data_IF_061026032941
#
_entry.id   IF_061026032941
#
_cell.length_a   1.000
_cell.length_b   1.000
_cell.length_c   1.000
_cell.angle_alpha   90.00
_cell.angle_beta   90.00
_cell.angle_gamma   90.00
#
_symmetry.space_group_name_H-M   'P 1'
#
loop_
_entity.id
_entity.type
_entity.pdbx_description
1 polymer ?
#
# COMPACT_ATOMS: atom_id res chain seq x y z
N UNK A 1 5.97 2.31 16.67
CA UNK A 1 5.46 1.60 15.51
C UNK A 1 4.22 0.38 15.17
N UNK A 2 3.39 0.25 14.57
CA UNK A 2 2.46 -0.44 14.29
C UNK A 2 3.27 -1.68 13.49
N UNK A 3 2.91 -2.68 13.50
CA UNK A 3 3.69 -3.86 12.77
C UNK A 3 2.49 -4.69 12.49
N UNK A 4 2.74 -5.17 11.58
CA UNK A 4 1.10 -6.75 11.55
C UNK A 4 2.79 -7.99 10.92
N UNK A 5 1.91 -9.04 11.39
CA UNK A 5 2.26 -10.42 11.19
C UNK A 5 1.67 -11.22 11.35
N UNK A 6 1.56 -12.79 10.94
CA UNK A 6 1.09 -13.73 10.58
C UNK A 6 1.65 -15.22 12.00
N UNK A 7 0.61 -16.04 12.61
CA UNK A 7 1.44 -16.71 13.12
C UNK A 7 0.21 -18.20 13.06
N UNK A 8 1.04 -19.36 13.01
CA UNK A 8 -0.09 -20.68 12.88
C UNK A 8 -0.40 -20.72 14.57
N UNK A 9 -1.87 -20.70 14.77
CA UNK A 9 -2.65 -20.88 16.24
C UNK A 9 -3.21 -22.28 15.84
N UNK A 10 -2.91 -23.01 16.93
CA UNK A 10 -3.53 -24.41 17.26
C UNK A 10 -5.06 -24.78 17.27
N UNK A 11 -5.55 -25.25 16.40
CA UNK A 11 -7.08 -25.10 16.58
C UNK A 11 -7.72 -23.73 16.28
N UNK A 12 -7.19 -22.53 15.04
CA UNK A 12 -7.46 -21.33 14.84
C UNK A 12 -6.97 -20.82 14.10
N UNK A 13 -6.08 -21.79 13.33
CA UNK A 13 -5.54 -21.92 11.90
C UNK A 13 -4.34 -20.43 11.94
N UNK A 14 -4.00 -19.88 10.53
CA UNK A 14 -3.24 -18.83 10.58
C UNK A 14 -3.98 -17.92 11.18
N UNK A 15 -3.63 -16.95 12.43
CA UNK A 15 -3.49 -15.54 12.82
C UNK A 15 -2.71 -14.39 12.02
N UNK A 16 -3.41 -13.26 11.81
CA UNK A 16 -3.23 -11.80 11.58
C UNK A 16 -2.65 -11.32 13.10
N UNK A 17 -1.66 -10.58 13.06
CA UNK A 17 -1.45 -9.91 14.83
C UNK A 17 -1.38 -8.66 14.03
N UNK A 18 -1.69 -7.72 14.61
CA UNK A 18 -1.77 -6.31 14.74
C UNK A 18 -0.76 -6.06 16.42
N UNK A 19 0.18 -5.59 15.69
CA UNK A 19 1.25 -5.21 17.24
C UNK A 19 1.48 -3.61 17.21
N UNK A 20 1.46 -2.70 18.31
CA UNK A 20 2.16 -1.43 18.23
C UNK A 20 3.10 -1.49 19.62
N UNK A 21 4.19 -0.71 19.36
CA UNK A 21 4.55 -0.24 20.48
C UNK A 21 5.06 1.49 19.65
N UNK A 22 4.39 2.05 21.00
CA UNK A 22 4.63 3.22 21.16
C UNK A 22 5.17 3.88 22.67
N UNK A 23 5.87 4.83 22.83
CA UNK A 23 6.46 5.47 24.08
C UNK A 23 6.08 4.57 25.48
N UNK A 24 6.66 3.48 24.94
CA UNK A 24 6.54 2.30 26.08
C UNK A 24 5.34 1.96 26.20
N UNK A 25 4.28 2.13 25.59
CA UNK A 25 2.70 1.29 25.63
C UNK A 25 2.82 0.47 24.23
N UNK A 26 2.38 -0.82 24.50
CA UNK A 26 2.94 -1.87 23.76
C UNK A 26 1.23 -2.43 23.68
N UNK A 27 0.86 -3.28 22.73
CA UNK A 27 -0.33 -3.99 22.87
C UNK A 27 -0.05 -4.36 21.11
N UNK A 28 -1.40 -5.56 21.67
CA UNK A 28 -1.58 -6.36 20.64
C UNK A 28 -2.84 -7.12 20.25
N UNK A 29 -3.39 -6.92 18.77
CA UNK A 29 -4.83 -7.36 18.56
C UNK A 29 -4.37 -8.91 17.63
N UNK A 30 -5.23 -9.43 18.27
CA UNK A 30 -5.01 -10.71 17.37
C UNK A 30 -6.65 -10.98 16.46
N UNK A 31 -6.24 -11.61 15.34
CA UNK A 31 -7.31 -12.01 14.38
C UNK A 31 -7.50 -13.33 14.03
N UNK A 32 -8.23 -14.27 14.14
CA UNK A 32 -8.16 -15.43 13.52
C UNK A 32 -8.54 -15.47 12.31
N UNK A 33 -8.21 -16.61 11.55
CA UNK A 33 -8.01 -17.02 9.96
C UNK A 33 -7.98 -15.86 9.66
N UNK A 34 -6.40 -14.76 9.25
CA UNK A 34 -6.24 -13.74 8.82
C UNK A 34 -7.34 -12.93 8.72
N UNK A 35 -8.78 -12.99 9.39
CA UNK A 35 -9.45 -12.02 9.67
C UNK A 35 -10.21 -11.57 8.13
N UNK A 36 -9.97 -13.06 7.68
CA UNK A 36 -11.04 -13.42 6.52
C UNK A 36 -12.27 -13.46 6.70
N UNK A 37 -13.22 -13.10 7.51
CA UNK A 37 -14.54 -12.60 8.09
C UNK A 37 -14.59 -10.98 8.28
N UNK A 38 -13.59 -10.29 8.31
CA UNK A 38 -13.61 -8.86 8.35
C UNK A 38 -13.93 -7.98 7.06
N UNK A 39 -15.04 -7.16 7.12
CA UNK A 39 -15.10 -6.52 5.88
C UNK A 39 -13.96 -5.31 5.62
N UNK A 40 -14.09 -4.86 6.81
CA UNK A 40 -13.03 -3.77 6.99
C UNK A 40 -12.15 -3.11 8.49
N UNK A 41 -10.78 -2.79 8.12
CA UNK A 41 -10.75 -2.08 8.82
C UNK A 41 -10.92 -0.70 9.40
N UNK A 42 -10.79 -0.15 10.36
CA UNK A 42 -10.76 1.35 10.32
C UNK A 42 -10.11 1.83 11.30
N UNK A 43 -8.96 2.87 10.90
CA UNK A 43 -8.44 3.21 11.68
C UNK A 43 -8.61 4.83 12.20
N UNK A 44 -7.77 5.13 13.34
CA UNK A 44 -8.30 5.91 14.27
C UNK A 44 -7.77 7.67 13.16
N UNK A 45 -7.13 7.44 12.38
CA UNK A 45 -6.98 8.88 11.40
C UNK A 45 -7.74 8.57 10.47
N UNK A 46 -8.46 7.86 10.17
CA UNK A 46 -10.09 7.44 9.49
C UNK A 46 -9.76 6.96 8.00
N UNK A 47 -8.51 6.28 7.92
CA UNK A 47 -8.26 5.21 6.24
C UNK A 47 -9.57 3.70 6.77
N UNK A 48 -9.65 3.10 5.88
CA UNK A 48 -10.03 2.53 5.77
C UNK A 48 -9.49 1.05 4.88
N UNK A 49 -9.23 0.05 5.50
CA UNK A 49 -8.66 -0.91 4.11
C UNK A 49 -9.64 -2.61 4.15
N UNK A 50 -10.44 -3.14 3.31
CA UNK A 50 -11.08 -3.97 3.35
C UNK A 50 -10.49 -5.59 3.35
N UNK A 51 -8.85 -6.03 3.37
CA UNK A 51 -8.41 -6.66 3.78
C UNK A 51 -6.85 -6.36 3.89
N UNK A 52 -5.91 -7.11 4.28
CA UNK A 52 -4.45 -7.09 4.69
C UNK A 52 -4.41 -8.64 5.33
N UNK A 53 -3.57 -8.96 3.91
CA UNK A 53 -2.43 -10.21 4.36
C UNK A 53 -1.14 -10.08 3.98
N UNK A 54 -0.59 -10.96 5.28
CA UNK A 54 0.81 -10.68 5.49
C UNK A 54 1.62 -11.89 5.08
N UNK A 55 2.10 -11.45 4.33
CA UNK A 55 3.49 -12.31 3.56
C UNK A 55 4.78 -12.65 4.30
N UNK A 56 5.20 -13.97 4.31
CA UNK A 56 6.83 -14.01 4.75
C UNK A 56 7.55 -12.98 4.67
N UNK A 57 8.46 -12.10 5.40
CA UNK A 57 9.03 -11.07 4.94
C UNK A 57 8.74 -9.83 5.39
N UNK A 58 7.38 -9.75 5.47
CA UNK A 58 7.08 -8.09 5.96
C UNK A 58 5.84 -7.57 4.68
N UNK A 59 5.92 -7.98 3.53
CA UNK A 59 5.25 -7.76 2.36
C UNK A 59 3.72 -7.90 2.51
N UNK A 60 2.18 -7.12 2.37
CA UNK A 60 1.26 -6.91 2.33
C UNK A 60 0.69 -7.40 1.10
N UNK A 61 -0.08 -7.81 0.91
CA UNK A 61 -1.09 -8.32 -0.31
C UNK A 61 -2.40 -7.19 0.58
N UNK A 62 -2.81 -5.55 0.13
CA UNK A 62 -3.45 -4.85 0.39
C UNK A 62 -4.86 -4.96 -0.55
N UNK A 63 -5.76 -4.70 -0.16
CA UNK A 63 -7.01 -3.99 -0.96
C UNK A 63 -7.94 -2.78 -0.04
N UNK A 64 -7.99 -1.94 -0.50
CA UNK A 64 -9.29 -0.70 0.08
C UNK A 64 -10.38 -1.52 -0.50
N UNK A 65 -11.02 -0.27 -0.74
CA UNK A 65 -12.75 -0.43 -0.43
C UNK A 65 -13.18 -0.04 -1.36
N UNK A 66 -14.79 0.73 -1.77
CA UNK A 66 -15.42 0.89 -3.02
C UNK A 66 -15.45 2.31 -2.44
N UNK A 67 -14.56 3.05 -1.91
CA UNK A 67 -14.76 4.53 -1.57
C UNK A 67 -13.67 5.11 -1.86
N UNK A 68 -12.99 6.11 -1.76
CA UNK A 68 -11.72 7.19 -1.63
C UNK A 68 -10.76 6.38 -0.06
N UNK A 69 -9.72 6.06 -0.98
CA UNK A 69 -8.81 4.94 0.80
C UNK A 69 -7.45 6.01 0.29
N UNK A 70 -6.89 6.32 1.70
CA UNK A 70 -5.54 6.35 0.96
C UNK A 70 -4.93 5.16 1.59
N UNK A 71 -4.04 4.46 0.90
CA UNK A 71 -3.51 3.35 0.74
C UNK A 71 -1.40 3.36 0.93
N UNK A 72 -1.07 2.49 2.29
CA UNK A 72 0.75 2.99 2.37
C UNK A 72 1.06 1.55 2.86
N UNK A 73 2.07 0.88 1.80
CA UNK A 73 2.30 -0.45 2.17
C UNK A 73 3.53 -0.42 3.25
N UNK A 74 4.40 -1.03 3.29
CA UNK A 74 5.64 -1.33 4.05
C UNK A 74 7.51 -1.29 3.22
N UNK A 75 7.83 -1.49 4.39
CA UNK A 75 9.40 -1.31 3.48
C UNK A 75 9.58 -2.91 2.74
N UNK A 76 8.67 -3.45 2.90
CA UNK A 76 8.96 -5.00 2.25
C UNK A 76 7.95 -4.46 0.61
N UNK A 77 8.30 -5.60 -0.38
CA UNK A 77 7.44 -5.65 -1.86
C UNK A 77 6.12 -6.00 -1.75
N UNK A 78 4.88 -4.27 -1.92
CA UNK A 78 3.96 -4.77 -1.56
C UNK A 78 2.90 -4.96 -2.84
N UNK A 79 1.64 -5.76 -3.10
CA UNK A 79 0.83 -6.01 -3.68
C UNK A 79 -0.45 -4.63 -3.26
N UNK A 80 -0.77 -3.65 -3.84
CA UNK A 80 -1.56 -2.97 -3.81
C UNK A 80 -3.17 -2.60 -4.22
N UNK A 81 -4.24 -2.80 -3.98
CA UNK A 81 -5.23 -3.01 -5.39
C UNK A 81 -5.87 -1.09 -4.24
N UNK A 82 -6.81 -0.80 -4.98
CA UNK A 82 -7.12 1.06 -4.37
C UNK A 82 -9.00 0.29 -4.24
N UNK A 83 -9.56 -0.54 -5.24
CA UNK A 83 -10.73 -0.34 -4.98
C UNK A 83 -11.51 0.03 -6.08
N UNK A 84 -12.45 0.86 -5.51
CA UNK A 84 -13.39 2.00 -6.53
C UNK A 84 -12.90 2.98 -5.99
N UNK A 85 -13.29 4.23 -6.65
CA UNK A 85 -13.30 5.55 -5.73
C UNK A 85 -11.90 6.20 -6.29
N UNK A 86 -11.41 7.59 -5.93
CA UNK A 86 -10.52 8.47 -6.35
C UNK A 86 -9.44 8.10 -5.25
N UNK A 87 -8.49 7.06 -5.16
CA UNK A 87 -8.00 6.43 -4.09
C UNK A 87 -6.34 7.48 -4.43
N UNK A 88 -5.64 6.84 -3.23
CA UNK A 88 -4.30 7.80 -3.15
C UNK A 88 -3.43 6.82 -2.56
N UNK A 89 -2.32 6.18 -3.31
CA UNK A 89 -1.37 5.02 -2.97
C UNK A 89 -0.06 6.16 -2.21
N UNK A 90 0.19 5.87 -1.13
CA UNK A 90 1.39 6.70 -0.73
C UNK A 90 2.71 6.05 -0.67
N UNK A 91 3.84 6.59 -0.93
CA UNK A 91 5.15 6.20 -1.19
C UNK A 91 6.03 6.99 -0.76
N UNK A 92 7.37 6.30 -0.05
CA UNK A 92 8.28 7.48 0.31
C UNK A 92 9.59 6.42 -0.17
N UNK A 93 10.96 7.42 -0.10
CA UNK A 93 12.07 6.62 -0.66
C UNK A 93 12.64 4.99 0.41
N UNK A 94 11.71 5.00 1.44
CA UNK A 94 12.27 3.57 2.05
C UNK A 94 10.79 2.65 1.57
N UNK A 95 10.19 2.74 1.08
CA UNK A 95 8.68 2.11 0.61
C UNK A 95 9.91 0.98 -0.30
N UNK A 96 9.30 -0.31 -0.43
CA UNK A 96 9.73 -1.65 -1.42
C UNK A 96 9.28 -1.26 -2.66
N UNK A 97 10.11 -1.99 -3.40
CA UNK A 97 9.26 -2.16 -5.06
C UNK A 97 7.96 -2.74 -5.20
N UNK A 98 6.94 -1.42 -4.98
CA UNK A 98 6.35 -2.21 -5.09
C UNK A 98 4.91 -2.21 -6.27
N UNK A 99 3.95 -2.96 -5.92
CA UNK A 99 3.02 -3.30 -7.07
C UNK A 99 1.34 -2.56 -7.04
N UNK A 100 1.11 -1.36 -8.26
CA UNK A 100 -0.03 -1.29 -7.68
C UNK A 100 -1.17 -1.68 -8.67
N UNK A 101 -2.38 -2.12 -8.87
CA UNK A 101 -2.83 -3.30 -9.62
C UNK A 101 -4.10 -2.78 -10.12
N UNK A 102 -4.59 -2.12 -10.14
CA UNK A 102 -5.55 -0.86 -10.28
C UNK A 102 -5.51 0.47 -10.50
N UNK A 103 -4.87 1.14 -10.54
CA UNK A 103 -4.53 2.33 -11.13
C UNK A 103 -5.30 3.34 -11.90
N UNK A 104 -6.63 3.91 -11.75
CA UNK A 104 -6.79 4.69 -12.80
C UNK A 104 -6.46 6.04 -13.30
N UNK A 105 -5.98 6.32 -14.15
CA UNK A 105 -5.29 7.82 -14.30
C UNK A 105 -6.55 8.58 -14.27
N UNK A 106 -6.06 9.82 -13.65
CA UNK A 106 -6.95 11.15 -13.71
C UNK A 106 -7.87 10.52 -12.76
N UNK A 107 -8.47 9.67 -12.04
CA UNK A 107 -8.93 9.37 -11.05
C UNK A 107 -8.16 9.14 -9.51
N UNK A 108 -7.29 8.45 -9.40
CA UNK A 108 -6.37 8.02 -8.64
C UNK A 108 -4.90 8.61 -8.62
N UNK A 109 -4.30 8.70 -7.27
CA UNK A 109 -3.25 9.63 -7.25
C UNK A 109 -2.26 8.65 -6.77
N UNK A 110 -0.78 9.15 -7.14
CA UNK A 110 0.35 8.86 -6.69
C UNK A 110 0.81 10.26 -5.48
N UNK A 111 0.75 9.92 -4.16
CA UNK A 111 1.43 10.99 -2.98
C UNK A 111 2.80 9.78 -2.79
N UNK A 112 3.60 10.98 -3.44
CA UNK A 112 5.25 10.46 -2.76
C UNK A 112 5.83 11.46 -1.51
N UNK A 113 5.37 11.36 -0.53
CA UNK A 113 6.22 11.93 1.06
C UNK A 113 7.79 11.99 1.15
N UNK A 114 8.54 11.69 0.43
CA UNK A 114 9.79 11.55 0.50
C UNK A 114 10.72 10.88 -0.46
N UNK A 115 11.86 11.29 -1.12
CA UNK A 115 12.41 10.93 -2.31
C UNK A 115 12.07 11.62 -3.92
N UNK A 116 11.21 12.10 -4.10
CA UNK A 116 11.18 13.01 -4.85
C UNK A 116 10.58 14.47 -4.37
N UNK A 117 10.53 15.38 -4.95
CA UNK A 117 9.75 17.17 -4.41
C UNK A 117 8.75 17.25 -5.69
N UNK A 118 9.40 17.11 -6.99
CA UNK A 118 8.33 17.67 -7.95
C UNK A 118 8.36 16.11 -9.46
N UNK A 119 7.72 16.58 -10.57
CA UNK A 119 7.55 15.51 -11.35
C UNK A 119 8.69 15.30 -12.15
N UNK A 120 9.91 16.09 -12.14
CA UNK A 120 10.95 16.11 -13.05
C UNK A 120 11.96 15.38 -12.29
N UNK A 121 11.29 15.09 -11.14
CA UNK A 121 12.67 14.14 -10.06
C UNK A 121 12.18 12.92 -10.56
N UNK A 122 11.41 12.60 -11.10
CA UNK A 122 10.79 10.53 -11.13
C UNK A 122 11.47 10.02 -12.77
N UNK A 123 11.95 9.43 -12.50
CA UNK A 123 11.86 8.57 -13.93
C UNK A 123 10.49 7.49 -14.27
N UNK A 124 10.21 8.31 -15.22
CA UNK A 124 9.12 6.88 -15.79
C UNK A 124 9.63 5.91 -17.17
N UNK A 125 9.30 4.72 -17.01
CA UNK A 125 9.66 3.61 -17.62
C UNK A 125 8.39 3.05 -18.03
N UNK A 126 8.10 2.24 -19.41
CA UNK A 126 7.45 1.46 -20.03
C UNK A 126 8.04 0.03 -19.61
N UNK A 127 7.37 -1.13 -19.07
CA UNK A 127 7.55 -2.10 -18.99
C UNK A 127 6.62 -3.25 -19.48
N UNK A 128 6.60 -3.38 -20.85
CA UNK A 128 5.24 -3.97 -21.41
C UNK A 128 4.05 -3.32 -21.19
N UNK A 129 3.10 -3.59 -20.94
CA UNK A 129 2.12 -3.00 -20.23
C UNK A 129 1.70 -2.08 -19.03
N UNK A 130 2.96 -2.31 -18.32
CA UNK A 130 2.62 -1.46 -17.29
C UNK A 130 3.91 -0.30 -17.27
N UNK A 131 3.93 0.55 -16.43
CA UNK A 131 4.33 2.14 -16.18
C UNK A 131 5.05 1.70 -14.55
N UNK A 132 6.35 2.22 -14.83
CA UNK A 132 7.22 2.06 -13.71
C UNK A 132 7.94 3.35 -13.38
N UNK A 133 7.07 3.71 -11.75
CA UNK A 133 7.76 5.22 -11.42
C UNK A 133 9.19 4.99 -10.80
N UNK A 134 9.89 5.31 -11.17
CA UNK A 134 11.11 5.38 -10.13
C UNK A 134 11.63 6.74 -9.53
N UNK A 135 11.70 7.03 -8.19
CA UNK A 135 12.44 8.06 -7.24
C UNK A 135 13.16 7.44 -5.66
N UNK A 136 13.81 7.91 -5.46
CA UNK A 136 14.23 7.48 -4.24
C UNK A 136 15.20 6.18 -3.88
N UNK A 137 15.32 5.60 -4.96
CA UNK A 137 15.80 3.77 -4.74
C UNK A 137 14.65 3.22 -4.94
N UNK A 138 13.29 3.54 -4.57
CA UNK A 138 12.69 2.83 -5.03
C UNK A 138 11.94 2.70 -6.40
N UNK A 139 11.10 1.49 -6.52
CA UNK A 139 10.18 1.85 -7.92
C UNK A 139 8.80 1.04 -7.69
N UNK A 140 7.78 1.87 -8.24
CA UNK A 140 6.49 1.73 -8.31
C UNK A 140 5.90 0.97 -9.81
N UNK A 141 5.58 -0.38 -9.78
CA UNK A 141 4.67 -0.74 -10.78
C UNK A 141 3.43 -0.71 -10.85
N UNK A 142 2.93 0.57 -12.01
CA UNK A 142 1.81 0.47 -12.47
C UNK A 142 1.03 -0.65 -13.34
N UNK A 143 0.49 -1.19 -12.67
CA UNK A 143 -0.53 -2.60 -13.82
C UNK A 143 -1.25 -1.94 -14.33
N UNK A 144 -0.80 -2.23 -15.79
CA UNK A 144 -1.61 -1.91 -16.99
C UNK A 144 -1.99 -0.52 -17.63
N UNK A 145 -1.18 0.26 -16.66
CA UNK A 145 -0.90 1.77 -17.08
C UNK A 145 0.04 1.82 -18.09
N UNK A 146 -0.29 2.55 -19.32
CA UNK A 146 0.33 3.18 -20.05
C UNK A 146 1.49 4.14 -19.87
N UNK A 147 2.96 4.60 -19.86
CA UNK A 147 3.84 5.54 -18.93
C UNK A 147 3.37 6.98 -19.79
N UNK A 148 3.08 7.22 -21.34
CA UNK A 148 2.04 7.95 -21.89
C UNK A 148 1.20 8.59 -21.15
N UNK A 149 -0.04 7.88 -20.60
CA UNK A 149 -0.92 8.56 -19.91
C UNK A 149 -0.99 9.24 -18.62
N UNK A 150 0.24 9.06 -17.84
CA UNK A 150 0.85 9.66 -17.00
C UNK A 150 1.53 11.01 -17.19
N UNK A 151 0.72 12.04 -16.61
CA UNK A 151 1.50 13.38 -16.27
C UNK A 151 1.69 13.94 -14.76
N UNK A 152 1.75 15.11 -14.90
CA UNK A 152 2.23 15.73 -12.90
C UNK A 152 0.52 15.70 -12.54
N UNK A 153 -0.34 15.56 -12.78
CA UNK A 153 -1.23 15.33 -12.14
C UNK A 153 -1.98 14.55 -11.47
N UNK A 154 -1.11 13.37 -12.06
CA UNK A 154 -0.97 12.22 -11.06
C UNK A 154 -0.43 11.81 -9.96
N UNK A 155 0.58 12.83 -9.69
CA UNK A 155 1.23 12.43 -8.88
C UNK A 155 1.02 14.12 -7.63
N UNK A 156 1.36 13.65 -6.42
CA UNK A 156 1.32 14.75 -5.03
C UNK A 156 2.62 14.57 -4.41
N UNK A 157 3.31 15.65 -3.87
CA UNK A 157 4.42 15.61 -3.23
C UNK A 157 4.27 16.73 -1.93
N UNK A 158 5.13 15.75 -1.16
CA UNK A 158 4.95 16.75 0.52
C UNK A 158 5.14 15.85 1.71
#
# INVERSE_FOLDING_TARGET
DMTLSTAQISGQGTALYFNWNKNGQAGQLMLADLGTHLERFEFADGNSLASISVQPGGSLDLVGTSHDDRITGTAAIDVLTGGSGSDTFVFTDQSGNDHVTDFTNGEDLIHIESGATTFTDLVLEASGANALVKFGGTTITLEGVQVTSLDQGDFLFG
#
